data_IF_464740781887
#
_entry.id   IF_464740781887
#
_cell.length_a   1.000
_cell.length_b   1.000
_cell.length_c   1.000
_cell.angle_alpha   90.00
_cell.angle_beta   90.00
_cell.angle_gamma   90.00
#
_symmetry.space_group_name_H-M   'P 1'
#
loop_
_entity.id
_entity.type
_entity.pdbx_description
1 polymer ?
#
# COMPACT_ATOMS: atom_id res chain seq x y z
N UNK A 1 12.83 -0.68 -29.88
CA UNK A 1 12.00 -0.98 -30.22
C UNK A 1 11.97 -2.55 -30.30
N UNK A 2 13.19 -3.35 -30.47
CA UNK A 2 13.04 -4.73 -30.51
C UNK A 2 11.89 -5.28 -29.56
N UNK A 3 12.07 -5.04 -27.80
CA UNK A 3 11.95 -5.38 -26.96
C UNK A 3 9.98 -5.12 -26.89
N UNK A 4 10.01 -4.05 -27.16
CA UNK A 4 8.30 -3.88 -27.13
C UNK A 4 7.81 -4.88 -28.32
N UNK A 5 7.98 -4.43 -29.40
CA UNK A 5 7.57 -5.80 -30.63
C UNK A 5 7.58 -6.75 -30.05
N UNK A 6 8.58 -7.96 -29.47
CA UNK A 6 8.48 -8.88 -28.58
C UNK A 6 7.77 -9.13 -27.89
N UNK A 7 7.51 -8.33 -26.75
CA UNK A 7 7.02 -8.62 -25.62
C UNK A 7 5.29 -8.50 -26.15
N UNK A 8 5.04 -7.80 -27.26
CA UNK A 8 3.46 -7.57 -27.47
C UNK A 8 3.38 -8.61 -28.34
N UNK A 9 4.28 -9.11 -28.84
CA UNK A 9 4.02 -10.34 -29.97
C UNK A 9 3.95 -9.19 -31.97
N UNK A 10 4.36 -8.38 -32.06
CA UNK A 10 3.86 -7.35 -33.07
C UNK A 10 5.39 -7.70 -33.72
N UNK A 11 5.20 -7.41 -35.33
CA UNK A 11 6.97 -7.17 -36.25
C UNK A 11 6.97 -5.48 -35.63
N UNK A 12 8.52 -5.67 -35.39
CA UNK A 12 9.42 -4.49 -35.37
C UNK A 12 8.56 -2.90 -36.16
N UNK A 13 8.48 -3.17 -37.55
CA UNK A 13 7.78 -2.12 -38.22
C UNK A 13 6.49 -1.98 -38.06
N UNK A 14 5.79 -2.61 -36.90
CA UNK A 14 4.31 -1.99 -36.17
C UNK A 14 4.74 -1.11 -35.30
N UNK A 15 5.81 -0.83 -34.80
CA UNK A 15 5.95 -0.16 -33.07
C UNK A 15 6.95 1.15 -34.05
N UNK A 16 6.21 2.51 -33.89
CA UNK A 16 6.40 3.47 -33.85
C UNK A 16 7.31 4.02 -32.70
N UNK A 17 8.58 4.31 -32.36
CA UNK A 17 9.23 4.91 -31.46
C UNK A 17 9.78 6.61 -31.90
N UNK A 18 9.54 7.44 -30.98
CA UNK A 18 9.92 8.65 -31.28
C UNK A 18 10.99 8.97 -29.86
N UNK A 19 12.00 10.01 -29.53
CA UNK A 19 12.79 9.78 -28.21
C UNK A 19 12.14 11.77 -28.28
N UNK A 20 11.27 11.84 -27.39
CA UNK A 20 10.61 13.46 -27.03
C UNK A 20 11.98 14.13 -27.00
N UNK A 21 13.04 14.03 -26.32
CA UNK A 21 14.39 14.83 -26.41
C UNK A 21 14.56 15.85 -27.98
N UNK A 22 13.74 15.21 -29.04
CA UNK A 22 14.33 15.87 -30.84
C UNK A 22 13.16 16.37 -30.92
N UNK A 23 12.75 17.38 -30.92
CA UNK A 23 11.59 18.06 -31.51
C UNK A 23 11.42 17.93 -33.29
N UNK A 24 12.21 17.75 -33.41
CA UNK A 24 11.97 17.25 -35.17
C UNK A 24 11.83 15.90 -35.36
N UNK A 25 11.75 14.94 -34.51
CA UNK A 25 11.22 13.23 -34.26
C UNK A 25 9.82 13.52 -34.59
N UNK A 26 9.15 14.44 -33.81
CA UNK A 26 7.23 14.41 -34.08
C UNK A 26 6.94 14.44 -35.45
N UNK A 27 7.62 15.17 -36.35
CA UNK A 27 6.88 15.73 -37.65
C UNK A 27 7.19 14.01 -38.44
N UNK A 28 7.89 12.89 -37.71
CA UNK A 28 8.15 11.85 -39.14
C UNK A 28 7.70 10.74 -38.06
N UNK A 29 6.14 11.02 -37.47
CA UNK A 29 5.27 9.91 -36.64
C UNK A 29 4.44 9.47 -37.58
N UNK A 30 5.11 7.90 -37.51
CA UNK A 30 3.96 6.89 -38.11
C UNK A 30 2.74 6.47 -36.98
N UNK A 31 1.46 7.81 -37.22
CA UNK A 31 0.68 8.08 -36.52
C UNK A 31 -0.49 6.25 -36.91
N UNK A 32 0.04 5.57 -37.91
CA UNK A 32 -1.57 4.13 -38.00
C UNK A 32 0.10 3.34 -37.17
N UNK A 33 1.10 3.27 -36.84
CA UNK A 33 1.66 2.29 -36.09
C UNK A 33 0.47 1.62 -35.00
N UNK A 34 0.37 0.25 -35.02
CA UNK A 34 -0.76 -0.42 -34.01
C UNK A 34 0.11 -0.31 -32.78
N UNK A 35 1.37 0.34 -32.53
CA UNK A 35 2.06 0.98 -31.22
C UNK A 35 2.27 1.92 -31.25
N UNK A 36 2.44 3.20 -31.11
CA UNK A 36 3.10 4.34 -30.50
C UNK A 36 3.99 4.26 -29.36
N UNK A 37 5.52 4.98 -29.26
CA UNK A 37 6.13 4.89 -27.64
C UNK A 37 7.06 5.79 -27.95
N UNK A 38 6.70 7.11 -27.18
CA UNK A 38 7.47 8.16 -26.89
C UNK A 38 8.42 7.81 -25.46
N UNK A 39 9.48 7.82 -25.79
CA UNK A 39 10.14 8.00 -24.72
C UNK A 39 10.56 9.58 -24.33
N UNK A 40 11.03 10.32 -23.02
CA UNK A 40 11.07 10.97 -22.38
C UNK A 40 12.74 10.60 -21.53
N UNK A 41 13.70 11.56 -21.93
CA UNK A 41 14.57 11.08 -20.30
C UNK A 41 14.12 12.12 -19.40
N UNK A 42 15.09 10.87 -18.58
CA UNK A 42 14.31 11.89 -16.63
C UNK A 42 15.96 12.42 -16.28
N UNK A 43 15.76 12.91 -15.21
CA UNK A 43 16.64 13.19 -14.24
C UNK A 43 16.71 12.39 -12.90
N UNK A 44 17.42 11.97 -11.79
CA UNK A 44 17.57 11.14 -10.83
C UNK A 44 17.82 9.76 -10.83
N UNK A 45 17.11 8.85 -10.41
CA UNK A 45 16.91 7.61 -10.06
C UNK A 45 16.12 6.93 -11.07
N UNK A 46 15.28 7.87 -11.80
CA UNK A 46 14.84 7.03 -13.25
C UNK A 46 15.53 8.17 -13.95
N UNK A 47 15.45 6.68 -15.12
CA UNK A 47 16.58 7.81 -16.56
C UNK A 47 15.30 7.41 -17.44
N UNK A 48 14.77 7.45 -17.55
CA UNK A 48 13.25 7.32 -19.00
C UNK A 48 12.40 6.72 -18.09
N UNK A 49 11.07 7.59 -19.11
CA UNK A 49 9.51 7.45 -19.01
C UNK A 49 9.38 6.80 -20.63
N UNK A 50 8.57 6.14 -20.17
CA UNK A 50 7.64 5.64 -22.06
C UNK A 50 6.35 5.87 -21.79
N UNK A 51 5.73 6.39 -23.04
CA UNK A 51 4.76 6.76 -22.96
C UNK A 51 4.15 5.46 -24.28
N UNK A 52 2.89 4.36 -23.93
CA UNK A 52 3.32 3.46 -24.86
C UNK A 52 1.56 3.68 -25.33
N UNK A 53 0.89 3.69 -26.13
CA UNK A 53 -0.29 3.73 -27.06
C UNK A 53 -0.48 2.64 -27.66
N UNK A 54 -1.35 1.45 -27.20
CA UNK A 54 -1.67 0.75 -28.31
C UNK A 54 -3.24 1.09 -29.02
N UNK A 55 -3.06 0.65 -30.50
CA UNK A 55 -3.79 1.27 -31.45
C UNK A 55 -4.35 -0.17 -32.45
N UNK A 56 -5.70 -0.13 -32.49
CA UNK A 56 -6.03 -0.91 -33.47
C UNK A 56 -6.69 -2.45 -32.65
N UNK A 57 -6.56 -3.67 -33.27
CA UNK A 57 -6.78 -4.95 -32.61
C UNK A 57 -5.59 -5.69 -31.70
N UNK A 58 -4.57 -4.64 -31.59
CA UNK A 58 -3.53 -4.99 -30.41
C UNK A 58 -4.16 -5.73 -29.15
N UNK A 59 -4.40 -7.48 -29.36
CA UNK A 59 -5.22 -7.67 -27.88
C UNK A 59 -4.00 -7.49 -26.73
N UNK A 60 -4.42 -6.80 -25.82
CA UNK A 60 -3.58 -6.80 -24.64
C UNK A 60 -3.90 -7.91 -23.86
N UNK A 61 -3.32 -9.28 -23.94
CA UNK A 61 -3.36 -9.86 -23.67
C UNK A 61 -2.96 -10.09 -22.27
N UNK A 62 -2.19 -8.98 -22.01
CA UNK A 62 -1.35 -8.16 -20.88
C UNK A 62 -2.53 -7.27 -20.08
N UNK A 63 -2.84 -7.65 -18.91
CA UNK A 63 -2.29 -6.50 -18.00
C UNK A 63 -1.16 -5.66 -18.07
N UNK A 64 -1.45 -4.47 -17.82
CA UNK A 64 -0.15 -3.22 -17.54
C UNK A 64 1.03 -3.90 -16.68
N UNK A 65 0.59 -4.48 -15.44
CA UNK A 65 1.77 -5.31 -14.62
C UNK A 65 2.27 -6.64 -15.36
N UNK A 66 1.84 -7.01 -16.41
CA UNK A 66 2.45 -8.17 -17.21
C UNK A 66 2.95 -7.55 -18.20
N UNK A 67 2.44 -6.44 -19.10
CA UNK A 67 3.54 -5.55 -19.69
C UNK A 67 4.63 -5.25 -19.08
N UNK A 68 4.63 -4.86 -18.09
CA UNK A 68 6.01 -4.09 -16.95
C UNK A 68 6.68 -5.20 -16.83
N UNK A 69 6.06 -6.06 -16.05
CA UNK A 69 7.21 -7.48 -16.35
C UNK A 69 7.79 -8.56 -17.00
N UNK A 70 6.98 -8.56 -18.98
CA UNK A 70 7.97 -9.11 -19.53
C UNK A 70 8.87 -7.56 -20.37
N UNK A 71 8.80 -6.40 -19.98
CA UNK A 71 9.81 -5.44 -20.30
C UNK A 71 10.87 -5.51 -19.54
N UNK A 72 10.22 -5.95 -18.17
CA UNK A 72 11.72 -5.39 -17.41
C UNK A 72 12.67 -6.97 -17.57
N UNK A 73 12.22 -8.22 -17.94
CA UNK A 73 13.04 -9.08 -18.17
C UNK A 73 13.62 -8.60 -19.38
N UNK A 74 12.39 -9.05 -20.15
CA UNK A 74 13.54 -8.36 -21.92
C UNK A 74 14.31 -7.19 -22.21
N UNK A 75 14.58 -6.10 -20.92
CA UNK A 75 15.31 -5.23 -20.97
C UNK A 75 16.15 -5.31 -20.04
N UNK A 76 16.57 -6.44 -19.27
CA UNK A 76 16.74 -6.24 -18.12
C UNK A 76 17.26 -5.09 -17.24
N UNK A 77 16.06 -4.15 -16.90
CA UNK A 77 15.82 -3.33 -15.99
C UNK A 77 14.39 -3.69 -15.12
N UNK A 78 14.95 -2.42 -14.24
CA UNK A 78 13.63 -2.41 -13.38
C UNK A 78 12.76 -1.55 -14.05
N UNK A 79 11.23 -1.57 -14.10
CA UNK A 79 10.20 -0.81 -14.54
C UNK A 79 9.40 -0.28 -13.59
N UNK A 80 8.96 0.96 -13.41
CA UNK A 80 7.55 1.43 -12.59
C UNK A 80 6.71 1.31 -13.72
N UNK A 81 5.41 1.32 -13.39
CA UNK A 81 4.43 1.41 -13.62
C UNK A 81 2.88 1.44 -12.74
N UNK A 82 1.64 2.12 -13.11
CA UNK A 82 0.80 1.96 -12.38
C UNK A 82 0.83 3.84 -11.56
N UNK A 83 1.25 5.14 -11.91
CA UNK A 83 1.35 6.06 -11.50
C UNK A 83 -0.22 6.36 -12.08
N UNK A 84 -0.86 6.05 -11.67
CA UNK A 84 -2.56 7.22 -11.97
C UNK A 84 -2.09 8.41 -11.42
N UNK A 85 -2.48 9.34 -12.75
CA UNK A 85 -2.85 10.85 -12.52
C UNK A 85 -2.89 10.85 -11.43
N UNK A 86 -2.38 11.39 -10.34
CA UNK A 86 -3.15 11.82 -9.12
C UNK A 86 -2.54 10.95 -7.62
N UNK A 87 -3.60 10.41 -7.57
CA UNK A 87 -2.96 9.74 -5.93
C UNK A 87 -3.16 7.98 -6.73
N UNK A 88 -2.51 7.17 -6.36
CA UNK A 88 -1.22 7.30 -5.57
C UNK A 88 -0.14 7.64 -5.66
N UNK A 89 0.16 8.42 -4.30
CA UNK A 89 1.79 9.23 -4.57
C UNK A 89 3.15 7.93 -4.70
N UNK A 90 2.58 6.63 -4.72
CA UNK A 90 3.57 5.36 -4.85
C UNK A 90 3.13 5.02 -6.11
N UNK A 91 4.44 4.01 -6.85
CA UNK A 91 4.35 3.30 -8.38
C UNK A 91 4.71 2.34 -7.81
N UNK A 92 3.80 0.92 -8.67
CA UNK A 92 4.87 -0.42 -8.68
C UNK A 92 5.83 -0.36 -9.36
N UNK A 93 6.82 -1.07 -8.72
CA UNK A 93 7.95 -1.63 -9.21
C UNK A 93 7.94 -2.54 -10.05
N UNK A 94 8.74 -3.37 -10.54
CA UNK A 94 9.15 -4.91 -11.11
C UNK A 94 10.57 -4.74 -11.29
N UNK A 95 11.85 -5.69 -10.89
CA UNK A 95 12.62 -5.92 -11.26
C UNK A 95 12.93 -7.28 -12.49
N UNK A 96 14.11 -7.20 -12.96
CA UNK A 96 14.32 -8.00 -13.75
C UNK A 96 14.09 -9.76 -13.52
N UNK A 97 13.86 -9.87 -12.05
CA UNK A 97 14.21 -11.22 -11.72
C UNK A 97 12.79 -10.98 -11.13
N UNK A 98 12.37 -10.36 -11.54
CA UNK A 98 10.59 -10.58 -11.42
C UNK A 98 9.80 -10.46 -9.96
N UNK A 99 11.00 -9.60 -9.04
CA UNK A 99 9.99 -9.16 -7.86
C UNK A 99 9.47 -7.99 -8.12
N UNK A 100 8.23 -7.98 -7.80
CA UNK A 100 6.99 -6.97 -7.97
C UNK A 100 6.62 -6.26 -6.42
N UNK A 101 7.41 -5.20 -6.32
CA UNK A 101 6.87 -3.87 -4.58
C UNK A 101 6.37 -2.66 -4.96
N UNK A 102 5.96 -2.46 -4.10
CA UNK A 102 5.40 -0.86 -4.36
C UNK A 102 6.91 0.56 -4.13
N UNK A 103 6.71 1.35 -4.54
CA UNK A 103 7.88 2.22 -4.49
C UNK A 103 7.15 3.68 -4.25
N UNK A 104 7.64 4.93 -3.27
CA UNK A 104 7.67 6.01 -3.59
C UNK A 104 8.47 6.69 -4.42
N UNK A 105 7.89 7.56 -5.42
CA UNK A 105 8.73 8.18 -6.08
C UNK A 105 8.46 9.83 -5.69
N UNK A 106 9.28 10.51 -5.54
CA UNK A 106 9.11 12.04 -5.00
C UNK A 106 9.56 12.98 -6.41
N UNK A 107 8.92 13.68 -7.06
CA UNK A 107 9.51 14.67 -7.82
C UNK A 107 9.99 15.61 -7.06
N UNK A 108 11.25 16.52 -8.07
CA UNK A 108 11.51 18.25 -7.39
C UNK A 108 11.74 18.66 -8.44
N UNK A 109 11.52 19.84 -8.34
CA UNK A 109 11.65 20.82 -9.36
C UNK A 109 12.87 21.20 -9.41
N UNK A 110 13.72 21.47 -10.21
CA UNK A 110 15.16 22.03 -9.98
C UNK A 110 15.17 23.79 -9.90
N UNK A 111 15.91 24.34 -9.78
CA UNK A 111 16.06 25.50 -10.27
C UNK A 111 15.95 26.15 -11.70
N UNK A 112 15.19 27.96 -11.56
CA UNK A 112 15.64 28.46 -12.29
C UNK A 112 16.84 28.49 -12.68
N UNK A 113 16.77 28.85 -14.25
CA UNK A 113 16.05 28.59 -15.41
C UNK A 113 15.82 27.26 -15.82
N UNK A 114 16.36 25.87 -15.42
CA UNK A 114 16.35 24.98 -16.36
C UNK A 114 15.14 24.18 -15.88
N UNK A 115 14.52 24.37 -14.81
CA UNK A 115 13.15 23.70 -14.26
C UNK A 115 13.22 22.21 -14.02
N UNK A 116 14.02 21.65 -14.18
CA UNK A 116 14.33 20.34 -14.58
C UNK A 116 13.55 19.39 -13.44
N UNK A 117 12.87 18.31 -13.74
CA UNK A 117 12.15 17.51 -12.77
C UNK A 117 13.12 16.36 -12.41
N UNK A 118 13.38 16.23 -11.36
CA UNK A 118 14.11 15.22 -10.59
C UNK A 118 13.53 13.89 -10.37
N UNK A 119 13.33 13.39 -10.30
CA UNK A 119 12.69 11.67 -9.71
C UNK A 119 14.22 11.51 -8.97
N UNK A 120 12.96 11.31 -7.19
CA UNK A 120 13.73 9.99 -6.74
C UNK A 120 12.96 9.09 -5.66
N UNK A 121 13.70 7.93 -5.78
CA UNK A 121 12.97 6.82 -4.86
C UNK A 121 13.56 6.73 -3.94
N UNK A 122 12.69 7.18 -2.75
CA UNK A 122 12.85 7.65 -1.13
C UNK A 122 12.41 6.38 -0.35
N UNK A 123 11.10 5.44 -0.85
CA UNK A 123 10.78 4.55 0.01
C UNK A 123 10.30 3.28 -1.26
N UNK A 124 10.40 2.17 -0.41
CA UNK A 124 9.81 0.98 -1.02
C UNK A 124 9.67 -0.15 -0.07
N UNK A 125 8.56 -0.72 -0.44
CA UNK A 125 8.13 -1.94 0.31
C UNK A 125 8.95 -3.49 0.93
N UNK A 126 9.95 -3.31 -0.26
CA UNK A 126 10.91 -4.39 -0.09
C UNK A 126 11.97 -3.65 -0.70
N UNK A 127 13.04 -4.87 0.05
CA UNK A 127 14.77 -4.22 -0.73
C UNK A 127 14.85 -4.39 -2.31
N UNK A 128 15.27 -3.67 -2.90
CA UNK A 128 15.77 -3.79 -4.01
C UNK A 128 16.89 -3.02 -4.40
N UNK A 129 18.01 -3.65 -4.42
CA UNK A 129 19.51 -3.95 -4.14
C UNK A 129 20.20 -2.25 -5.65
N UNK A 130 19.24 -2.16 -6.40
CA UNK A 130 19.10 -0.78 -7.53
C UNK A 130 19.20 0.48 -6.48
N UNK A 131 18.30 0.64 -5.45
CA UNK A 131 18.05 1.86 -4.33
C UNK A 131 18.68 1.56 -3.46
N UNK A 132 19.68 1.43 -2.98
CA UNK A 132 20.21 0.97 -1.37
C UNK A 132 19.75 1.97 -0.94
N UNK A 133 19.73 3.57 -1.46
CA UNK A 133 19.45 4.57 -0.12
C UNK A 133 17.87 4.54 0.44
N UNK A 134 17.23 3.89 -0.54
CA UNK A 134 15.61 4.20 -0.30
C UNK A 134 15.25 3.23 1.11
N UNK A 135 14.35 3.73 1.60
CA UNK A 135 14.14 3.08 2.86
C UNK A 135 13.32 1.85 2.61
N UNK A 136 13.47 1.07 3.41
CA UNK A 136 12.62 -0.53 3.27
C UNK A 136 11.55 0.21 4.64
N UNK A 137 10.54 -0.31 4.02
CA UNK A 137 9.47 0.34 4.88
C UNK A 137 7.62 0.29 4.52
N UNK A 138 6.69 -0.35 5.16
CA UNK A 138 5.13 -0.09 4.38
C UNK A 138 5.13 1.57 4.02
N UNK A 139 4.55 1.85 3.18
CA UNK A 139 3.74 2.89 2.46
C UNK A 139 2.18 3.12 2.91
N UNK A 140 2.13 3.73 4.03
CA UNK A 140 0.81 4.13 4.36
C UNK A 140 -0.19 4.65 3.70
N UNK A 141 0.65 5.25 2.51
CA UNK A 141 -0.15 6.14 1.36
C UNK A 141 -1.26 5.02 0.74
N UNK A 142 -0.56 3.79 0.44
CA UNK A 142 -1.26 3.11 -0.61
C UNK A 142 -2.61 2.51 0.09
N UNK A 143 -2.68 2.53 1.63
CA UNK A 143 -3.89 1.86 1.87
C UNK A 143 -5.03 3.03 1.92
N UNK A 144 -4.82 4.17 1.65
CA UNK A 144 -5.84 5.53 1.95
C UNK A 144 -5.84 5.96 0.05
N UNK A 145 -4.87 5.47 -0.46
CA UNK A 145 -4.93 5.85 -2.20
C UNK A 145 -5.98 5.27 -2.94
N UNK A 146 -5.41 3.93 -2.74
CA UNK A 146 -5.85 2.39 -3.46
C UNK A 146 -7.32 2.26 -3.74
N UNK A 147 -7.68 2.45 -5.13
CA UNK A 147 -8.90 2.49 -4.72
C UNK A 147 -9.85 0.57 -4.85
N UNK A 148 -10.37 0.82 -3.58
CA UNK A 148 -11.30 -0.52 -3.17
C UNK A 148 -12.47 -0.41 -3.73
N UNK A 149 -13.27 -1.37 -4.49
CA UNK A 149 -14.46 -0.79 -4.94
C UNK A 149 -15.48 -0.78 -3.04
N UNK A 150 -15.99 -0.47 -3.04
CA UNK A 150 -17.35 -0.10 -2.01
C UNK A 150 -18.80 0.01 -2.08
N UNK A 151 -19.24 -1.43 -2.84
CA UNK A 151 -20.81 -1.18 -3.44
C UNK A 151 -21.81 -1.55 -1.93
N UNK A 152 -21.27 -1.33 -0.82
CA UNK A 152 -22.57 -1.49 0.20
C UNK A 152 -22.53 0.08 0.34
N UNK A 153 -21.53 0.76 0.38
CA UNK A 153 -21.50 2.15 0.79
C UNK A 153 -22.06 3.02 -0.49
N UNK A 154 -21.84 2.49 -1.71
CA UNK A 154 -22.34 3.35 -2.91
C UNK A 154 -24.15 3.19 -2.61
N UNK A 155 -24.14 1.67 -2.86
CA UNK A 155 -25.68 1.40 -2.74
C UNK A 155 -26.40 2.31 -1.25
N UNK A 156 -25.56 2.83 0.02
CA UNK A 156 -26.35 3.56 0.76
C UNK A 156 -25.95 5.25 0.27
N UNK A 157 -25.26 5.50 -0.51
CA UNK A 157 -25.15 6.79 -1.05
C UNK A 157 -25.91 7.35 -2.07
N UNK A 158 -26.21 5.75 -2.90
CA UNK A 158 -27.50 5.71 -4.11
C UNK A 158 -29.05 6.15 -3.20
N UNK A 159 -29.17 5.51 -1.97
CA UNK A 159 -30.34 5.02 -1.53
C UNK A 159 -31.09 6.27 -0.69
N UNK A 160 -29.68 6.70 -0.36
CA UNK A 160 -29.81 8.22 0.82
C UNK A 160 -29.92 9.50 0.47
N UNK A 161 -29.15 9.56 -1.37
CA UNK A 161 -28.98 10.31 -1.72
C UNK A 161 -28.52 11.68 -1.42
N UNK A 162 -27.18 11.44 -0.71
CA UNK A 162 -26.74 12.42 0.37
C UNK A 162 -26.31 14.07 -0.51
N UNK A 163 -27.08 14.86 0.40
CA UNK A 163 -27.13 16.33 -0.41
C UNK A 163 -26.38 16.80 -0.67
N UNK A 164 -25.89 17.17 -1.89
CA UNK A 164 -24.17 17.45 -2.32
C UNK A 164 -24.22 18.90 -1.99
N UNK A 165 -25.70 19.75 -1.66
CA UNK A 165 -25.48 20.97 -0.98
C UNK A 165 -25.08 21.23 0.37
N UNK A 166 -25.41 20.13 0.99
CA UNK A 166 -25.08 19.71 2.91
C UNK A 166 -23.45 20.10 2.94
N UNK A 167 -23.25 20.93 4.27
CA UNK A 167 -22.23 20.48 4.79
C UNK A 167 -21.72 19.14 4.72
N UNK A 168 -20.20 19.16 4.94
CA UNK A 168 -19.54 17.52 4.93
C UNK A 168 -19.77 17.09 6.38
N UNK A 169 -20.00 18.49 7.31
CA UNK A 169 -20.23 18.11 8.94
C UNK A 169 -21.86 17.14 9.20
N UNK A 170 -22.81 17.13 7.99
CA UNK A 170 -24.13 16.68 7.71
C UNK A 170 -24.47 15.21 8.80
N UNK A 171 -24.64 14.66 9.21
CA UNK A 171 -24.46 12.94 9.83
C UNK A 171 -24.69 11.68 8.94
N UNK A 172 -25.48 12.28 7.65
CA UNK A 172 -25.70 11.61 6.22
C UNK A 172 -24.35 11.71 5.64
N UNK A 173 -23.72 12.96 5.49
CA UNK A 173 -22.39 12.59 4.21
C UNK A 173 -21.70 11.70 5.23
N UNK A 174 -21.41 12.22 6.33
CA UNK A 174 -20.23 11.68 7.53
C UNK A 174 -20.52 10.24 7.65
N UNK A 175 -21.85 9.49 7.40
CA UNK A 175 -21.95 8.23 7.39
C UNK A 175 -21.71 7.66 5.78
N UNK A 176 -21.77 8.09 5.03
CA UNK A 176 -21.33 7.75 3.87
C UNK A 176 -19.56 7.95 3.69
N UNK A 177 -19.23 8.56 4.05
CA UNK A 177 -17.75 8.38 4.29
C UNK A 177 -17.09 7.53 4.97
N UNK A 178 -18.08 7.56 6.35
CA UNK A 178 -17.29 6.37 7.32
C UNK A 178 -17.86 4.58 6.86
N UNK A 179 -18.95 4.66 5.95
CA UNK A 179 -18.93 3.66 5.38
C UNK A 179 -17.86 3.22 4.19
N UNK A 180 -17.49 4.27 3.44
CA UNK A 180 -16.35 3.21 2.59
C UNK A 180 -15.23 3.01 2.98
N UNK A 181 -14.78 4.07 3.69
CA UNK A 181 -13.54 3.54 5.23
C UNK A 181 -13.97 1.82 6.13
N UNK A 182 -15.00 2.00 6.73
CA UNK A 182 -15.38 0.70 6.95
C UNK A 182 -15.28 -0.22 6.09
N UNK A 183 -15.61 -0.65 4.71
CA UNK A 183 -15.67 -1.33 3.56
C UNK A 183 -14.44 -2.00 3.35
N UNK A 184 -14.15 -0.47 2.88
CA UNK A 184 -11.98 -0.95 2.92
C UNK A 184 -11.54 -1.68 3.78
N UNK A 185 -11.85 -1.55 5.34
CA UNK A 185 -11.09 -2.60 6.27
C UNK A 185 -11.75 -3.95 5.22
N UNK A 186 -12.90 -3.92 5.68
CA UNK A 186 -14.06 -5.29 5.62
C UNK A 186 -13.15 -6.26 4.80
N UNK A 187 -13.50 -5.39 3.15
CA UNK A 187 -12.79 -6.02 1.78
C UNK A 187 -11.39 -6.56 1.92
N UNK A 188 -10.21 -5.52 2.30
CA UNK A 188 -8.77 -5.81 2.70
C UNK A 188 -8.75 -6.85 3.57
N UNK A 189 -9.38 -7.07 4.87
CA UNK A 189 -9.88 -8.39 5.82
C UNK A 189 -10.10 -9.63 4.68
N UNK A 190 -11.01 -9.53 3.94
CA UNK A 190 -11.30 -10.66 3.27
C UNK A 190 -10.49 -11.23 1.76
N UNK A 191 -9.77 -9.94 1.53
CA UNK A 191 -8.75 -10.52 0.69
C UNK A 191 -7.66 -10.77 1.33
N UNK A 192 -7.34 -10.96 2.11
CA UNK A 192 -5.90 -11.60 2.77
C UNK A 192 -5.28 -10.45 2.72
N UNK A 193 -5.60 -8.85 2.66
CA UNK A 193 -4.83 -7.91 3.18
C UNK A 193 -4.36 -7.65 1.37
N UNK A 194 -4.39 -8.05 0.38
CA UNK A 194 -3.99 -8.40 -1.27
C UNK A 194 -3.96 -6.49 -0.99
N UNK A 195 -2.90 -6.20 -1.83
CA UNK A 195 -2.35 -7.23 -2.64
C UNK A 195 -0.96 -7.38 -2.08
N UNK A 196 -0.63 -7.14 -1.13
CA UNK A 196 0.90 -6.82 -0.16
C UNK A 196 0.62 -8.14 1.16
N UNK A 197 -0.64 -8.52 1.33
CA UNK A 197 -0.49 -9.09 2.76
C UNK A 197 -0.26 -8.23 3.84
N UNK A 198 -0.11 -6.67 3.35
CA UNK A 198 0.44 -5.94 4.72
C UNK A 198 -0.80 -5.14 5.06
N UNK A 199 -0.85 -4.27 5.98
CA UNK A 199 -1.50 -3.16 7.05
C UNK A 199 -0.98 -2.38 7.91
N UNK A 200 -1.26 -1.20 7.97
CA UNK A 200 -0.23 -0.85 9.20
C UNK A 200 -1.39 -0.67 10.42
N UNK A 201 -0.92 -1.14 11.37
CA UNK A 201 -1.73 -1.02 12.59
C UNK A 201 -1.93 0.25 13.19
N UNK A 202 -1.65 1.24 12.92
CA UNK A 202 -2.31 2.51 13.42
C UNK A 202 -4.11 2.79 12.26
N UNK A 203 -3.30 2.23 11.07
CA UNK A 203 -4.59 2.72 10.18
C UNK A 203 -5.47 1.65 10.30
N UNK A 204 -5.41 0.35 10.61
CA UNK A 204 -6.59 -0.37 11.61
C UNK A 204 -7.39 -0.21 12.96
N UNK A 205 -6.60 0.47 13.65
CA UNK A 205 -6.92 1.54 14.91
C UNK A 205 -8.05 2.35 14.28
N UNK A 206 -7.28 3.53 13.22
CA UNK A 206 -8.32 4.42 12.65
C UNK A 206 -9.43 4.00 11.97
N UNK A 207 -9.25 2.74 11.65
CA UNK A 207 -10.27 1.98 10.33
C UNK A 207 -11.95 1.92 11.99
N UNK A 208 -11.25 1.11 12.88
CA UNK A 208 -12.08 0.34 14.39
C UNK A 208 -12.31 1.96 14.51
N UNK A 209 -12.25 2.70 15.07
CA UNK A 209 -12.81 4.27 15.20
C UNK A 209 -13.51 4.79 13.79
N UNK A 210 -13.48 4.33 12.89
CA UNK A 210 -14.38 4.00 12.51
C UNK A 210 -15.81 4.17 11.91
N UNK A 211 -15.89 2.44 12.66
CA UNK A 211 -17.06 2.20 13.11
C UNK A 211 -17.92 2.58 14.08
N UNK A 212 -17.11 3.18 15.46
CA UNK A 212 -17.69 4.20 16.31
C UNK A 212 -17.85 5.29 15.74
N UNK A 213 -17.93 6.30 14.57
CA UNK A 213 -18.35 7.06 14.13
C UNK A 213 -19.71 6.73 13.79
N UNK A 214 -19.54 5.59 13.14
CA UNK A 214 -21.01 4.84 12.10
C UNK A 214 -21.89 4.57 13.48
N UNK A 215 -21.58 4.43 14.88
CA UNK A 215 -22.61 4.11 15.54
C UNK A 215 -23.29 5.51 15.97
N UNK A 216 -22.54 6.35 16.16
CA UNK A 216 -22.80 8.22 16.36
C UNK A 216 -24.05 8.44 15.21
N UNK A 217 -23.29 8.67 14.14
CA UNK A 217 -23.84 9.16 13.10
C UNK A 217 -25.04 8.41 13.06
N UNK A 218 -25.63 7.46 13.16
CA UNK A 218 -26.63 6.32 13.61
C UNK A 218 -28.09 6.58 14.33
N UNK A 219 -26.68 7.25 15.51
CA UNK A 219 -27.82 7.85 16.63
C UNK A 219 -28.66 9.07 16.45
N UNK A 220 -27.89 9.66 15.29
CA UNK A 220 -28.07 11.05 15.34
C UNK A 220 -29.14 11.70 13.98
N UNK A 221 -29.00 10.62 13.34
CA UNK A 221 -29.90 10.33 11.86
C UNK A 221 -31.39 10.37 12.53
N UNK A 222 -31.99 11.53 12.49
CA UNK A 222 -33.53 11.79 12.68
C UNK A 222 -34.30 10.80 11.89
N UNK A 223 -34.59 10.81 10.47
CA UNK A 223 -35.33 10.20 9.58
C UNK A 223 -35.03 8.48 10.00
N UNK A 224 -36.06 7.71 9.63
CA UNK A 224 -36.32 6.74 9.92
C UNK A 224 -35.34 5.63 8.87
N UNK A 225 -35.75 6.28 7.41
CA UNK A 225 -34.90 6.07 6.06
C UNK A 225 -33.77 5.91 6.07
N UNK A 226 -33.25 6.99 6.11
CA UNK A 226 -31.49 6.79 6.23
C UNK A 226 -30.85 6.14 7.03
N UNK A 227 -31.58 6.15 8.42
CA UNK A 227 -31.55 4.96 9.88
C UNK A 227 -31.25 3.68 9.29
N UNK A 228 -32.34 3.55 8.83
CA UNK A 228 -32.79 2.22 8.75
C UNK A 228 -31.89 1.09 7.42
N UNK A 229 -31.45 2.28 6.45
CA UNK A 229 -30.50 1.85 5.06
C UNK A 229 -28.99 1.67 5.97
N UNK A 230 -28.84 2.84 7.00
CA UNK A 230 -27.59 2.72 7.48
C UNK A 230 -27.29 1.50 8.49
N UNK A 231 -28.01 1.53 8.93
CA UNK A 231 -28.46 -0.20 9.91
C UNK A 231 -27.66 -1.53 9.13
N UNK A 232 -28.94 -1.14 8.39
CA UNK A 232 -28.51 -2.38 6.79
C UNK A 232 -27.00 -2.83 6.30
N UNK A 233 -26.79 -1.26 6.03
CA UNK A 233 -25.63 -1.60 5.28
C UNK A 233 -24.24 -1.64 6.21
N UNK A 234 -23.99 -0.96 7.65
CA UNK A 234 -23.48 -1.41 9.01
C UNK A 234 -23.47 -2.79 9.00
N UNK A 235 -24.60 -3.36 9.49
CA UNK A 235 -25.15 -4.94 9.83
C UNK A 235 -24.20 -5.91 8.95
N UNK A 236 -24.06 -5.82 7.46
CA UNK A 236 -23.71 -6.76 6.48
C UNK A 236 -22.08 -6.13 6.91
N UNK A 237 -21.67 -5.64 6.41
CA UNK A 237 -20.27 -4.97 7.10
C UNK A 237 -19.96 -5.64 8.28
N UNK A 238 -20.49 -5.56 9.04
CA UNK A 238 -20.18 -6.23 10.43
C UNK A 238 -20.34 -7.64 10.54
N UNK A 239 -20.92 -8.48 9.69
CA UNK A 239 -20.66 -10.18 9.73
C UNK A 239 -19.44 -10.48 9.07
N UNK A 240 -19.41 -9.78 7.79
CA UNK A 240 -18.04 -9.98 7.14
C UNK A 240 -16.92 -9.87 7.62
N UNK A 241 -16.92 -8.42 8.66
CA UNK A 241 -15.58 -8.12 9.91
C UNK A 241 -15.57 -9.51 10.85
N UNK A 242 -17.01 -9.73 11.17
CA UNK A 242 -16.91 -11.23 12.26
C UNK A 242 -16.17 -11.90 11.75
N UNK A 243 -16.32 -12.47 10.67
CA UNK A 243 -16.08 -13.42 9.91
C UNK A 243 -14.47 -13.73 9.73
N UNK A 244 -13.91 -12.51 9.55
CA UNK A 244 -12.47 -12.68 8.74
C UNK A 244 -11.64 -11.99 10.66
N UNK A 245 -12.51 -11.77 11.35
CA UNK A 245 -11.30 -11.18 12.73
C UNK A 245 -11.75 -12.31 14.20
N UNK A 246 -11.60 -12.55 15.32
CA UNK A 246 -11.48 -13.54 16.57
C UNK A 246 -11.66 -12.75 17.33
N UNK A 247 -12.31 -13.26 18.65
CA UNK A 247 -12.65 -12.27 20.10
C UNK A 247 -11.05 -12.64 20.32
N UNK A 248 -10.42 -11.63 21.17
CA UNK A 248 -9.25 -11.91 21.73
C UNK A 248 -9.27 -11.25 23.06
N UNK A 249 -10.64 -10.81 23.51
CA UNK A 249 -10.50 -9.71 24.28
C UNK A 249 -10.03 -8.57 24.28
N UNK A 250 -9.53 -7.95 23.26
CA UNK A 250 -9.07 -6.25 22.61
C UNK A 250 -7.66 -6.71 23.20
N UNK A 251 -7.14 -8.37 23.26
CA UNK A 251 -5.63 -8.20 23.44
C UNK A 251 -4.87 -7.10 22.72
N UNK A 252 -5.40 -7.60 21.18
CA UNK A 252 -4.13 -7.03 20.18
C UNK A 252 -4.42 -5.17 20.36
N UNK A 253 -5.40 -4.71 19.91
CA UNK A 253 -5.27 -3.40 20.44
C UNK A 253 -4.76 -2.64 21.91
N UNK A 254 -4.69 -3.38 22.69
CA UNK A 254 -3.97 -3.09 23.89
C UNK A 254 -2.42 -2.82 23.58
N UNK A 255 -2.32 -4.44 22.86
CA UNK A 255 -0.77 -4.45 22.78
C UNK A 255 -0.24 -3.48 21.45
N UNK A 256 -1.27 -2.85 20.61
CA UNK A 256 -1.04 -1.86 19.71
C UNK A 256 -0.57 -0.26 20.38
N UNK A 257 -0.61 -0.42 21.84
CA UNK A 257 -0.19 1.08 22.54
C UNK A 257 -0.46 1.99 22.47
N UNK A 258 -1.23 2.53 21.66
CA UNK A 258 -2.39 3.95 21.20
C UNK A 258 -3.37 3.80 21.23
N UNK A 259 -4.36 3.03 21.98
CA UNK A 259 -5.54 3.26 22.50
C UNK A 259 -5.58 3.84 23.73
N UNK A 260 -5.74 4.69 23.62
CA UNK A 260 -5.86 4.75 25.37
C UNK A 260 -6.96 4.85 26.26
N UNK A 261 -6.92 4.35 27.39
CA UNK A 261 -8.17 4.07 28.20
C UNK A 261 -9.77 4.04 27.69
N UNK A 262 -9.68 5.54 26.96
CA UNK A 262 -10.93 5.83 26.42
C UNK A 262 -11.56 5.34 25.02
N UNK A 263 -10.37 4.78 24.18
CA UNK A 263 -10.84 4.48 23.16
C UNK A 263 -11.43 2.57 22.90
N UNK A 264 -11.22 1.74 24.27
CA UNK A 264 -11.46 0.37 24.22
C UNK A 264 -12.50 0.53 25.29
N UNK A 265 -13.95 1.03 24.21
CA UNK A 265 -15.14 1.35 24.73
C UNK A 265 -15.29 -0.47 24.75
N UNK A 266 -16.90 -0.74 25.14
CA UNK A 266 -17.52 -2.23 25.64
C UNK A 266 -17.65 -2.24 23.82
N UNK A 267 -17.02 -1.57 22.95
CA UNK A 267 -17.95 -2.42 21.92
C UNK A 267 -16.97 -3.70 21.56
N UNK A 268 -17.93 -4.23 21.01
CA UNK A 268 -17.82 -5.64 20.23
C UNK A 268 -16.50 -5.97 19.54
N UNK A 269 -16.04 -4.88 19.04
CA UNK A 269 -15.31 -4.54 17.65
C UNK A 269 -13.17 -4.39 18.11
N UNK A 270 -13.65 -3.87 19.11
CA UNK A 270 -12.89 -3.42 19.54
C UNK A 270 -12.20 -4.73 20.63
N UNK A 271 -12.76 -5.81 20.74
CA UNK A 271 -12.36 -6.48 21.50
C UNK A 271 -11.97 -7.90 20.38
N UNK A 272 -11.88 -7.76 18.92
CA UNK A 272 -11.49 -8.84 17.51
C UNK A 272 -10.16 -8.38 16.92
N UNK A 273 -9.25 -9.23 17.23
CA UNK A 273 -8.01 -9.22 15.61
C UNK A 273 -8.49 -9.61 14.38
N UNK A 274 -7.50 -9.31 13.88
CA UNK A 274 -8.02 -10.55 12.12
C UNK A 274 -7.09 -11.34 12.24
N UNK A 275 -8.06 -12.31 11.96
CA UNK A 275 -7.45 -13.93 12.30
C UNK A 275 -6.17 -14.08 11.33
N UNK A 276 -5.37 -13.22 10.16
CA UNK A 276 -4.01 -13.20 10.13
C UNK A 276 -3.62 -11.82 9.87
N UNK A 277 -3.17 -11.82 11.00
CA UNK A 277 -2.34 -10.02 11.45
C UNK A 277 -1.22 -9.60 10.58
N UNK A 278 -1.59 -8.79 9.54
CA UNK A 278 -0.91 -7.83 8.52
C UNK A 278 0.32 -6.90 8.58
N UNK A 279 0.51 -6.45 9.98
CA UNK A 279 1.50 -5.99 10.61
C UNK A 279 2.59 -7.08 10.72
N UNK A 280 4.01 -6.51 10.37
CA UNK A 280 5.34 -7.09 10.94
C UNK A 280 6.05 -6.86 12.11
N UNK A 281 5.43 -5.78 12.82
CA UNK A 281 5.18 -5.70 14.59
C UNK A 281 4.34 -6.60 14.96
N UNK A 282 4.63 -7.84 14.94
CA UNK A 282 3.79 -8.69 15.75
C UNK A 282 4.15 -8.13 17.07
N UNK A 283 3.43 -7.69 18.44
CA UNK A 283 3.68 -7.66 19.92
C UNK A 283 5.10 -9.26 19.88
N UNK A 284 5.90 -8.38 20.09
CA UNK A 284 7.22 -9.20 21.07
C UNK A 284 6.07 -9.85 21.78
N UNK A 285 6.34 -11.81 21.87
CA UNK A 285 6.31 -11.46 23.24
C UNK A 285 6.96 -11.58 24.36
N UNK A 286 7.06 -10.54 24.76
CA UNK A 286 7.91 -10.83 26.51
C UNK A 286 7.47 -11.96 27.01
N UNK A 287 8.43 -12.30 26.82
CA UNK A 287 8.39 -14.51 27.06
C UNK A 287 9.07 -15.40 26.60
N UNK A 288 10.49 -14.93 25.92
CA UNK A 288 11.63 -16.01 26.31
C UNK A 288 13.01 -14.89 26.15
N UNK A 289 13.24 -14.52 27.41
CA UNK A 289 14.65 -14.12 27.55
C UNK A 289 15.39 -15.32 27.55
N UNK A 290 16.36 -15.34 26.47
CA UNK A 290 17.70 -16.26 26.78
C UNK A 290 18.61 -15.73 27.84
N UNK A 291 17.90 -16.08 29.32
CA UNK A 291 18.27 -16.17 29.99
C UNK A 291 19.22 -17.24 31.05
N UNK A 292 20.63 -17.43 30.94
CA UNK A 292 21.88 -17.72 31.78
C UNK A 292 21.69 -19.07 30.75
N UNK A 293 23.06 -19.09 29.93
CA UNK A 293 23.55 -20.46 30.49
C UNK A 293 24.70 -19.86 31.38
N UNK A 294 24.45 -20.89 32.40
CA UNK A 294 25.49 -20.46 33.55
C UNK A 294 27.24 -21.20 33.00
N UNK A 295 28.07 -20.35 32.49
CA UNK A 295 28.74 -20.11 32.46
C UNK A 295 30.38 -20.24 33.59
N UNK A 296 29.91 -20.62 34.75
CA UNK A 296 31.24 -20.76 35.91
C UNK A 296 32.14 -21.11 35.36
N UNK A 297 33.57 -20.09 35.27
CA UNK A 297 34.88 -20.52 35.04
C UNK A 297 35.25 -21.56 35.94
N UNK A 298 36.12 -22.55 36.11
CA UNK A 298 36.39 -23.32 36.80
C UNK A 298 37.59 -22.32 37.63
N UNK A 299 37.30 -22.14 39.12
CA UNK A 299 38.45 -21.97 40.09
C UNK A 299 39.19 -23.48 39.88
N UNK A 300 40.28 -23.10 39.69
CA UNK A 300 41.24 -24.32 40.02
C UNK A 300 42.24 -23.53 41.28
N UNK A 301 41.93 -24.74 41.60
CA UNK A 301 42.81 -24.84 43.16
C UNK A 301 44.14 -25.37 43.27
N UNK A 302 44.93 -24.09 43.64
CA UNK A 302 46.82 -24.51 43.86
C UNK A 302 46.22 -24.36 45.26
N UNK A 303 46.85 -26.04 46.19
CA UNK A 303 47.57 -25.74 47.36
C UNK A 303 49.05 -25.41 47.31
N UNK A 304 49.80 -25.52 48.48
CA UNK A 304 49.39 -23.69 48.97
C UNK A 304 51.07 -23.47 49.40
N UNK A 305 51.66 -22.42 49.20
CA UNK A 305 52.59 -21.46 49.60
C UNK A 305 53.13 -21.99 51.17
N UNK A 306 54.32 -22.26 51.68
CA UNK A 306 54.98 -22.26 52.58
C UNK A 306 54.88 -20.76 53.54
N UNK A 307 54.54 -20.52 54.97
CA UNK A 307 54.76 -19.56 55.36
C UNK A 307 56.04 -19.76 56.35
N UNK A 308 56.59 -18.92 57.03
CA UNK A 308 57.97 -18.59 56.63
C UNK A 308 58.60 -18.77 58.86
N UNK A 309 59.85 -18.48 58.53
CA UNK A 309 60.52 -17.99 60.13
C UNK A 309 62.28 -18.35 60.28
N UNK A 310 63.30 -17.71 59.60
CA UNK A 310 64.34 -17.23 60.32
C UNK A 310 64.57 -15.82 59.72
N UNK A 311 65.01 -15.05 60.70
CA UNK A 311 64.94 -14.45 61.80
C UNK A 311 64.14 -13.19 62.19
#
# INVERSE_FOLDING_TARGET
MGALADVLGVSADAVDFVDSGVEEEFAGRDWTAPVLCTQYALSGDLATRLDIQLQGPVDPTFGEGELATALARRLNTILFWDAQEGAPSTNRLVTPDGLVTRARVTETDGPAPTYTVTYTVDAVEAPVPRFPMARVQLLPEIYWEERIATPVADVFVAATAPDRGSRADHPLNRAGECLVLWERLVRRMAGDWAPTGRYPAESYLRDLRTRDHLAACHTALAAPGPRDSLAAAVEELDEVFGTHTTDDGGFLVLSLGRAGPEVTGDAWWWRRRPVRVPWPDGPVPEGESPGAADGRPGRGDAPPGATPGSA
#
